data_IF_174081673965
#
_entry.id   IF_174081673965
#
_cell.length_a   1.000
_cell.length_b   1.000
_cell.length_c   1.000
_cell.angle_alpha   90.00
_cell.angle_beta   90.00
_cell.angle_gamma   90.00
#
_symmetry.space_group_name_H-M   'P 1'
#
loop_
_entity.id
_entity.type
_entity.pdbx_description
1 polymer ?
#
# COMPACT_ATOMS: atom_id res chain seq x y z
N UNK A 1 16.40 -18.81 2.01
CA UNK A 1 15.73 -17.46 1.65
C UNK A 1 15.96 -16.63 2.50
N UNK A 2 15.60 -15.07 2.13
CA UNK A 2 16.54 -13.92 2.82
C UNK A 2 15.14 -13.12 3.59
N UNK A 3 15.30 -12.32 4.26
CA UNK A 3 14.58 -11.62 4.78
C UNK A 3 14.77 -10.73 4.10
N UNK A 4 13.86 -9.69 3.70
CA UNK A 4 13.88 -8.45 3.09
C UNK A 4 14.37 -7.20 4.41
N UNK A 5 15.47 -6.56 4.43
CA UNK A 5 15.94 -5.58 4.96
C UNK A 5 14.96 -4.07 4.50
N UNK A 6 15.24 -3.52 5.73
CA UNK A 6 14.21 -1.72 5.60
C UNK A 6 15.24 -1.25 4.21
N UNK A 7 16.79 -1.62 4.44
CA UNK A 7 17.63 -0.90 3.90
C UNK A 7 17.51 -1.39 2.44
N UNK A 8 17.15 -2.80 2.02
CA UNK A 8 16.94 -3.48 0.85
C UNK A 8 15.57 -3.02 0.48
N UNK A 9 14.51 -3.03 1.06
CA UNK A 9 13.04 -2.62 0.48
C UNK A 9 13.39 -1.02 -0.03
N UNK A 10 13.98 -0.26 0.88
CA UNK A 10 13.92 1.04 0.53
C UNK A 10 14.80 1.15 -0.71
N UNK A 11 16.40 0.46 -1.31
CA UNK A 11 17.43 0.64 -2.10
C UNK A 11 16.01 0.27 -3.63
N UNK A 12 15.17 -0.99 -3.21
CA UNK A 12 14.79 -1.18 -4.34
C UNK A 12 13.40 -0.27 -4.92
N UNK A 13 12.66 -0.38 -3.79
CA UNK A 13 11.52 1.37 -3.93
C UNK A 13 12.61 2.18 -5.19
N UNK A 14 13.55 3.08 -4.39
CA UNK A 14 14.42 3.84 -5.30
C UNK A 14 14.36 3.56 -6.78
N UNK A 15 15.04 2.27 -6.85
CA UNK A 15 15.32 1.90 -8.12
C UNK A 15 14.36 1.24 -8.83
N UNK A 16 12.95 0.71 -8.64
CA UNK A 16 11.35 1.19 -9.09
C UNK A 16 11.04 2.02 -9.79
N UNK A 17 10.68 3.20 -8.56
CA UNK A 17 10.33 4.41 -8.80
C UNK A 17 11.24 5.69 -9.45
N UNK A 18 12.27 4.95 -10.15
CA UNK A 18 13.56 6.09 -10.80
C UNK A 18 12.73 6.76 -11.70
N UNK A 19 12.79 8.07 -12.37
CA UNK A 19 12.24 8.70 -13.26
C UNK A 19 10.66 9.11 -13.29
N UNK A 20 9.77 8.18 -12.10
CA UNK A 20 8.83 8.24 -12.32
C UNK A 20 8.44 9.78 -11.22
N UNK A 21 6.99 10.33 -11.49
CA UNK A 21 6.66 11.42 -10.62
C UNK A 21 5.07 11.24 -10.44
N UNK A 22 4.88 11.69 -9.24
CA UNK A 22 3.14 11.54 -9.10
C UNK A 22 2.23 12.41 -9.90
N UNK A 23 1.23 12.50 -9.49
CA UNK A 23 0.15 12.79 -10.78
C UNK A 23 0.16 14.46 -11.26
N UNK A 24 0.75 15.06 -9.80
CA UNK A 24 0.87 16.58 -10.15
C UNK A 24 2.45 16.67 -11.30
N UNK A 25 3.01 15.83 -12.13
CA UNK A 25 4.13 15.72 -12.74
C UNK A 25 5.33 16.54 -12.48
N UNK A 26 5.39 16.99 -10.86
CA UNK A 26 6.74 17.11 -10.19
C UNK A 26 7.52 16.32 -9.11
N UNK A 27 6.34 16.34 -8.12
CA UNK A 27 6.87 15.56 -7.15
C UNK A 27 7.20 14.05 -7.49
N UNK A 28 8.94 13.43 -7.19
CA UNK A 28 9.06 12.21 -7.49
C UNK A 28 8.25 11.18 -7.26
N UNK A 29 7.89 10.03 -7.50
CA UNK A 29 7.09 8.77 -6.91
C UNK A 29 7.33 8.76 -5.65
N UNK A 30 8.82 8.47 -5.56
CA UNK A 30 9.31 7.61 -4.11
C UNK A 30 8.89 7.86 -3.07
N UNK A 31 8.48 9.78 -2.98
CA UNK A 31 8.18 10.64 -2.17
C UNK A 31 6.77 10.04 -1.29
N UNK A 32 5.86 9.13 -2.02
CA UNK A 32 4.72 8.26 -1.44
C UNK A 32 5.51 7.16 -0.89
N UNK A 33 5.73 6.43 -1.15
CA UNK A 33 6.35 4.98 -0.37
C UNK A 33 7.32 5.37 0.91
N UNK A 34 8.15 6.33 0.85
CA UNK A 34 9.03 6.97 1.85
C UNK A 34 7.90 7.32 2.90
N UNK A 35 7.06 8.06 2.91
CA UNK A 35 5.57 8.82 3.52
C UNK A 35 5.24 7.90 4.16
N UNK A 36 4.69 6.67 3.50
CA UNK A 36 3.91 5.91 4.05
C UNK A 36 5.16 4.63 5.02
N UNK A 37 6.08 4.90 4.46
CA UNK A 37 7.03 3.92 5.65
C UNK A 37 7.28 4.65 7.24
N UNK A 38 7.46 5.95 6.73
CA UNK A 38 7.71 6.88 8.27
C UNK A 38 6.22 6.92 8.88
N UNK A 39 5.39 6.61 8.26
CA UNK A 39 4.07 6.67 8.87
C UNK A 39 3.64 5.18 9.53
N UNK A 40 4.16 4.37 9.15
CA UNK A 40 4.43 2.91 9.58
C UNK A 40 5.53 2.98 10.80
N UNK A 41 6.62 3.46 10.59
CA UNK A 41 7.42 3.54 11.52
C UNK A 41 7.03 4.20 13.07
N UNK A 42 6.54 5.47 12.43
CA UNK A 42 5.96 6.15 13.84
C UNK A 42 4.84 5.80 14.25
N UNK A 43 3.85 4.74 13.82
CA UNK A 43 2.73 4.12 14.14
C UNK A 43 3.15 2.89 14.81
N UNK A 44 4.54 2.70 15.28
CA UNK A 44 4.91 1.03 15.57
C UNK A 44 4.98 0.15 14.84
N UNK A 45 4.89 0.07 13.76
CA UNK A 45 5.42 -0.54 12.54
C UNK A 45 6.36 -1.47 12.91
N UNK A 46 6.66 -2.92 12.61
CA UNK A 46 7.67 -3.60 12.75
C UNK A 46 8.81 -3.43 11.65
N UNK A 47 10.01 -3.80 11.29
CA UNK A 47 10.92 -3.87 10.27
C UNK A 47 9.60 -4.40 8.60
N UNK A 48 9.52 -5.50 9.18
CA UNK A 48 8.11 -6.08 8.00
C UNK A 48 7.76 -5.14 7.08
N UNK A 49 6.50 -4.86 8.55
CA UNK A 49 5.68 -3.53 8.15
C UNK A 49 6.03 -2.15 7.38
N UNK A 50 7.63 -1.85 7.68
CA UNK A 50 8.28 -0.59 7.53
C UNK A 50 8.73 -1.09 5.50
N UNK A 51 9.75 -2.17 5.85
CA UNK A 51 9.74 -2.99 4.36
C UNK A 51 8.62 -3.17 3.18
N UNK A 52 7.38 -3.96 3.77
CA UNK A 52 5.97 -3.45 2.74
C UNK A 52 5.74 -2.42 2.62
N UNK A 53 5.91 -1.18 3.30
CA UNK A 53 5.56 0.23 3.52
C UNK A 53 6.51 1.06 1.80
N UNK A 54 7.78 0.75 2.12
CA UNK A 54 8.80 1.05 1.04
C UNK A 54 8.29 0.32 -0.11
N UNK A 55 7.82 -0.99 -0.49
CA UNK A 55 7.82 -1.79 -1.92
C UNK A 55 6.72 -1.68 -2.04
N UNK A 56 4.96 -1.34 -1.35
CA UNK A 56 3.74 -1.42 -1.34
C UNK A 56 3.35 -1.58 -2.61
N UNK A 57 3.51 -0.46 -3.15
CA UNK A 57 3.07 0.56 -4.77
C UNK A 57 3.70 -0.61 -6.41
N UNK A 58 4.75 -1.23 -5.79
CA UNK A 58 5.87 -2.09 -7.03
C UNK A 58 5.67 -2.45 -8.06
N UNK A 59 4.44 -3.26 -7.41
CA UNK A 59 3.98 -4.68 -8.09
C UNK A 59 2.82 -3.63 -9.15
N UNK A 60 2.23 -2.58 -8.65
CA UNK A 60 1.13 -1.37 -9.42
C UNK A 60 2.06 -0.73 -10.50
N UNK A 61 2.46 0.27 -9.94
CA UNK A 61 3.40 1.06 -10.46
C UNK A 61 4.61 0.91 -11.44
N UNK A 62 5.39 -0.02 -11.52
CA UNK A 62 6.37 -0.34 -11.33
C UNK A 62 6.60 -1.67 -12.17
N UNK A 63 5.71 -2.81 -12.40
CA UNK A 63 5.50 -4.28 -12.93
C UNK A 63 6.92 -4.29 -13.93
N UNK A 64 6.79 -3.79 -14.90
CA UNK A 64 7.78 -3.96 -16.11
C UNK A 64 8.62 -3.66 -15.49
N UNK A 65 9.67 -2.58 -14.67
CA UNK A 65 11.26 -3.09 -13.74
C UNK A 65 11.35 -3.62 -12.67
N UNK A 66 10.35 -4.19 -12.22
CA UNK A 66 10.59 -5.46 -11.55
C UNK A 66 10.86 -6.36 -12.19
N UNK A 67 10.13 -7.50 -13.42
CA UNK A 67 9.81 -8.00 -14.13
C UNK A 67 11.47 -8.10 -14.53
N UNK A 68 12.19 -7.17 -14.81
CA UNK A 68 12.81 -7.12 -15.76
C UNK A 68 14.11 -7.19 -14.72
N UNK A 69 14.69 -6.52 -13.54
CA UNK A 69 15.50 -6.79 -12.27
C UNK A 69 15.48 -8.26 -11.82
N UNK A 70 14.52 -8.77 -12.36
CA UNK A 70 14.44 -10.37 -11.59
C UNK A 70 14.41 -11.21 -12.89
N UNK A 71 14.59 -10.80 -13.79
CA UNK A 71 14.88 -11.74 -15.48
C UNK A 71 13.36 -12.61 -15.10
N UNK A 72 12.35 -11.83 -14.68
CA UNK A 72 10.72 -12.50 -14.57
C UNK A 72 9.87 -12.09 -16.34
N UNK A 73 9.18 -12.69 -16.49
CA UNK A 73 8.30 -12.57 -17.42
C UNK A 73 6.95 -11.91 -16.86
N UNK A 74 6.74 -10.36 -17.65
CA UNK A 74 5.48 -9.49 -17.33
C UNK A 74 4.68 -10.45 -16.28
N UNK A 75 4.08 -11.49 -17.42
CA UNK A 75 2.96 -11.91 -17.15
C UNK A 75 2.98 -12.65 -15.55
N UNK A 76 3.99 -13.08 -14.87
CA UNK A 76 4.67 -13.53 -13.59
C UNK A 76 4.41 -12.49 -12.68
N UNK A 77 4.29 -10.81 -12.92
CA UNK A 77 4.53 -10.15 -12.21
C UNK A 77 2.33 -9.61 -12.38
N UNK A 78 2.00 -10.03 -13.52
CA UNK A 78 0.23 -10.15 -13.61
C UNK A 78 -0.37 -10.75 -13.05
N UNK A 79 0.28 -11.83 -11.88
CA UNK A 79 -0.59 -13.11 -11.54
C UNK A 79 0.13 -13.06 -9.93
N UNK A 80 -0.69 -12.68 -8.57
CA UNK A 80 -0.24 -13.08 -7.38
C UNK A 80 -0.20 -14.50 -7.39
N UNK A 81 -0.27 -15.72 -7.89
CA UNK A 81 -0.01 -16.82 -8.11
C UNK A 81 1.59 -17.09 -8.57
N UNK A 82 1.50 -16.91 -9.90
CA UNK A 82 3.08 -16.72 -10.61
C UNK A 82 3.94 -15.86 -10.05
N UNK A 83 3.99 -14.54 -9.25
CA UNK A 83 4.58 -13.71 -8.82
C UNK A 83 5.41 -14.70 -7.46
N UNK A 84 4.49 -15.16 -6.52
CA UNK A 84 4.61 -16.04 -5.61
C UNK A 84 5.98 -17.37 -5.51
N UNK A 85 5.14 -17.97 -6.87
CA UNK A 85 6.50 -19.14 -7.33
C UNK A 85 7.73 -18.89 -7.91
N UNK A 86 7.84 -16.99 -8.27
CA UNK A 86 8.63 -16.66 -9.30
C UNK A 86 9.70 -16.36 -7.65
N UNK A 87 9.30 -15.93 -7.07
CA UNK A 87 10.17 -14.99 -6.03
C UNK A 87 10.46 -16.24 -4.50
N UNK A 88 10.11 -16.83 -4.55
CA UNK A 88 10.21 -18.18 -3.64
C UNK A 88 11.84 -18.16 -3.15
N UNK A 89 12.25 -18.10 -4.17
CA UNK A 89 13.93 -18.48 -3.56
C UNK A 89 14.45 -17.29 -3.33
N UNK A 90 13.93 -16.27 -3.29
CA UNK A 90 14.54 -14.63 -3.62
C UNK A 90 14.25 -13.98 -2.13
N UNK A 91 13.02 -14.37 -1.90
CA UNK A 91 12.49 -13.44 -1.30
C UNK A 91 11.74 -14.41 0.14
N UNK A 92 11.17 -14.16 1.08
CA UNK A 92 10.66 -14.76 1.61
C UNK A 92 8.88 -15.34 1.52
N UNK A 93 8.10 -15.93 1.81
CA UNK A 93 6.89 -16.72 1.24
C UNK A 93 5.99 -15.87 1.13
N UNK A 94 5.66 -15.32 2.58
CA UNK A 94 4.93 -14.84 3.57
C UNK A 94 5.30 -13.27 2.87
N UNK A 95 6.27 -12.88 2.84
CA UNK A 95 6.70 -11.48 2.87
C UNK A 95 6.14 -11.00 0.95
N UNK A 96 6.08 -12.05 0.20
CA UNK A 96 6.01 -11.90 -0.95
C UNK A 96 4.39 -12.06 -0.90
N UNK A 97 3.60 -12.82 -0.53
CA UNK A 97 1.94 -12.81 -0.13
C UNK A 97 1.72 -11.39 0.42
N UNK A 98 2.47 -10.98 1.37
CA UNK A 98 1.80 -9.82 2.42
C UNK A 98 1.65 -8.70 0.77
N UNK A 99 2.79 -8.41 0.25
CA UNK A 99 3.28 -8.13 -0.46
C UNK A 99 2.07 -7.67 -1.82
N UNK A 100 2.26 -8.85 -2.35
CA UNK A 100 0.97 -8.81 -3.18
C UNK A 100 -0.21 -8.73 -2.81
N UNK A 101 -0.72 -8.89 -1.58
CA UNK A 101 -2.05 -8.18 -1.27
C UNK A 101 -2.35 -6.66 -0.65
N UNK A 102 -1.28 -5.99 -0.59
CA UNK A 102 -1.24 -4.02 -1.00
C UNK A 102 -1.59 -4.17 -2.65
N UNK A 103 -1.20 -4.80 -3.38
CA UNK A 103 -1.59 -4.68 -4.51
C UNK A 103 -3.28 -4.59 -5.15
N UNK A 104 -3.74 -3.37 -5.68
CA UNK A 104 -4.83 -3.11 -5.80
C UNK A 104 -5.15 -4.04 -7.89
N UNK A 105 -4.02 -3.72 -8.52
CA UNK A 105 -4.01 -4.19 -9.77
C UNK A 105 -3.75 -5.41 -10.30
N UNK A 106 -4.01 -6.33 -9.96
CA UNK A 106 -3.76 -7.67 -10.02
C UNK A 106 -4.86 -8.09 -11.20
N UNK A 107 -4.77 -7.72 -12.46
CA UNK A 107 -5.43 -8.12 -13.65
C UNK A 107 -6.44 -8.93 -13.50
N UNK A 108 -6.26 -10.10 -13.03
CA UNK A 108 -7.42 -11.20 -12.71
C UNK A 108 -8.49 -10.86 -11.67
N UNK A 109 -8.09 -9.57 -11.01
CA UNK A 109 -8.84 -9.09 -9.88
C UNK A 109 -10.24 -8.08 -10.37
N UNK A 110 -9.47 -7.07 -11.69
CA UNK A 110 -10.21 -5.71 -12.11
C UNK A 110 -11.79 -6.34 -12.01
N UNK A 111 -11.99 -7.73 -12.59
CA UNK A 111 -13.72 -7.64 -12.62
C UNK A 111 -14.14 -8.30 -11.24
N UNK A 112 -13.34 -8.67 -10.38
CA UNK A 112 -13.52 -8.97 -9.12
C UNK A 112 -13.79 -7.47 -7.93
N UNK A 113 -12.78 -7.20 -8.57
CA UNK A 113 -13.15 -5.31 -7.80
C UNK A 113 -14.14 -4.59 -8.31
N UNK A 114 -14.23 -4.71 -9.84
CA UNK A 114 -15.49 -3.88 -10.47
C UNK A 114 -16.69 -4.37 -9.81
N UNK A 115 -16.93 -5.79 -9.74
CA UNK A 115 -17.78 -6.54 -9.52
C UNK A 115 -18.53 -6.20 -7.92
N UNK A 116 -17.19 -6.66 -7.04
CA UNK A 116 -17.30 -6.58 -5.11
C UNK A 116 -17.14 -5.08 -4.63
N UNK A 117 -16.40 -4.24 -5.46
CA UNK A 117 -16.24 -3.29 -4.79
C UNK A 117 -14.65 -2.75 -3.78
N UNK A 118 -14.26 -1.64 -3.72
CA UNK A 118 -13.46 -1.40 -3.68
C UNK A 118 -13.26 -1.80 -1.62
N UNK A 119 -14.66 -1.73 -1.16
CA UNK A 119 -14.61 -1.65 0.13
C UNK A 119 -14.27 -3.76 0.43
N UNK A 120 -14.98 -4.41 -0.15
CA UNK A 120 -15.06 -5.83 -0.33
C UNK A 120 -13.48 -5.80 -0.28
N UNK A 121 -12.77 -5.74 -1.15
CA UNK A 121 -11.08 -5.93 -1.29
C UNK A 121 -10.41 -5.32 0.07
N UNK A 122 -10.89 -4.21 0.68
CA UNK A 122 -10.04 -3.80 1.75
C UNK A 122 -10.73 -4.80 2.94
N UNK A 123 -12.34 -4.85 3.01
CA UNK A 123 -12.43 -6.38 3.85
C UNK A 123 -11.48 -8.04 3.52
N UNK A 124 -11.64 -8.27 2.74
CA UNK A 124 -10.26 -8.94 2.12
C UNK A 124 -9.19 -8.93 2.93
N UNK A 125 -8.51 -7.79 2.50
CA UNK A 125 -7.66 -7.72 3.22
C UNK A 125 -7.01 -7.41 4.71
N UNK A 126 -8.29 -7.13 5.61
CA UNK A 126 -8.27 -7.48 6.69
C UNK A 126 -8.90 -7.93 7.29
N UNK A 127 -9.66 -9.18 6.64
CA UNK A 127 -10.02 -10.12 7.40
C UNK A 127 -9.13 -11.56 7.53
N UNK A 128 -8.08 -11.31 6.76
CA UNK A 128 -7.19 -12.29 7.52
C UNK A 128 -6.14 -11.70 8.43
N UNK A 129 -6.38 -10.96 9.05
CA UNK A 129 -5.55 -11.07 10.23
C UNK A 129 -4.38 -9.85 10.73
N UNK A 130 -3.92 -9.87 9.82
CA UNK A 130 -2.09 -9.57 9.79
C UNK A 130 -2.34 -8.03 10.47
N UNK A 131 -1.83 -7.18 11.19
CA UNK A 131 -1.82 -5.94 11.88
C UNK A 131 -1.29 -5.34 10.86
N UNK A 132 0.45 -6.22 10.61
CA UNK A 132 1.23 -5.11 9.74
C UNK A 132 0.73 -4.81 8.51
N UNK A 133 -0.26 -5.38 7.03
CA UNK A 133 -0.61 -5.27 6.44
C UNK A 133 -1.78 -4.17 6.40
N UNK A 134 -3.04 -4.13 7.96
CA UNK A 134 -3.87 -3.11 8.04
C UNK A 134 -3.30 -1.86 8.35
N UNK A 135 -1.76 -1.96 9.76
CA UNK A 135 -1.07 -0.51 9.22
C UNK A 135 -0.87 -0.50 7.99
N UNK A 136 -0.04 -0.78 7.09
CA UNK A 136 0.20 -0.29 5.64
C UNK A 136 -0.55 0.40 4.65
N UNK A 137 -1.85 -0.20 5.27
CA UNK A 137 -2.91 0.16 4.02
C UNK A 137 -3.43 1.37 4.92
N UNK A 138 -3.71 1.33 6.01
CA UNK A 138 -4.28 2.39 6.63
C UNK A 138 -2.83 3.73 6.65
N UNK A 139 -1.28 3.73 6.66
CA UNK A 139 -1.09 4.76 6.61
C UNK A 139 -0.77 5.02 4.76
N UNK A 140 -0.98 4.23 4.03
CA UNK A 140 -1.00 4.41 2.56
C UNK A 140 -2.17 5.35 3.04
N UNK A 141 -3.27 5.24 3.06
CA UNK A 141 -4.83 5.94 3.35
C UNK A 141 -4.05 7.36 3.36
N UNK A 142 -3.45 7.61 4.75
CA UNK A 142 -3.20 8.83 5.18
C UNK A 142 -2.33 9.51 4.46
N UNK A 143 -1.57 9.03 4.21
CA UNK A 143 -0.66 9.44 2.97
C UNK A 143 -0.99 10.09 1.95
N UNK A 144 -2.29 9.40 1.12
CA UNK A 144 -3.17 9.65 -0.06
C UNK A 144 -4.01 11.02 0.44
N UNK A 145 -4.47 11.10 1.43
CA UNK A 145 -5.33 12.03 2.10
C UNK A 145 -4.61 13.57 2.17
N UNK A 146 -3.17 13.63 2.83
CA UNK A 146 -1.98 14.03 3.44
C UNK A 146 -1.63 14.83 1.36
N UNK A 147 -1.28 14.45 0.65
CA UNK A 147 -0.61 14.73 -0.81
C UNK A 147 -2.02 15.16 -1.15
N UNK A 148 -3.29 15.59 -1.16
CA UNK A 148 -4.08 16.08 -1.88
C UNK A 148 -3.80 17.07 -2.64
N UNK A 149 -2.95 17.91 -3.07
CA UNK A 149 -2.74 18.68 -4.00
C UNK A 149 -2.02 18.44 -5.07
N UNK A 150 -2.99 18.41 -6.32
CA UNK A 150 -2.65 18.21 -8.04
C UNK A 150 -3.01 16.72 -8.18
N UNK A 151 -3.99 15.70 -7.09
CA UNK A 151 -4.21 14.14 -7.42
C UNK A 151 -5.41 14.43 -8.49
N UNK A 152 -5.26 13.39 -9.68
CA UNK A 152 -6.24 13.34 -10.16
C UNK A 152 -7.79 13.06 -9.25
N UNK A 153 -7.39 11.96 -8.33
CA UNK A 153 -9.12 11.93 -7.59
C UNK A 153 -9.44 13.34 -6.18
N UNK A 154 -10.32 13.49 -6.72
CA UNK A 154 -11.26 14.75 -5.94
C UNK A 154 -11.34 14.45 -4.54
N UNK A 155 -11.09 15.82 -3.35
CA UNK A 155 -10.94 15.55 -2.07
C UNK A 155 -11.80 14.97 -1.40
N UNK A 156 -13.31 14.93 -2.07
CA UNK A 156 -14.53 13.77 -1.81
C UNK A 156 -14.23 12.41 -2.10
N UNK A 157 -13.16 12.05 -2.96
CA UNK A 157 -13.35 10.44 -3.13
C UNK A 157 -12.00 9.75 -2.03
N UNK A 158 -11.14 10.86 -1.39
CA UNK A 158 -10.39 10.67 -0.69
C UNK A 158 -11.27 10.40 0.83
N UNK A 159 -11.96 11.13 0.96
CA UNK A 159 -12.95 11.40 2.03
C UNK A 159 -13.26 10.25 2.24
N UNK A 160 -14.19 9.75 1.31
CA UNK A 160 -15.12 8.48 1.14
C UNK A 160 -14.26 7.11 1.46
N UNK A 161 -12.85 7.13 0.72
CA UNK A 161 -12.03 6.51 0.96
C UNK A 161 -11.89 6.13 2.77
N UNK A 162 -11.78 7.20 3.01
CA UNK A 162 -11.50 7.19 4.50
C UNK A 162 -12.34 6.33 5.68
N UNK A 163 -13.49 7.38 5.34
CA UNK A 163 -14.59 6.64 6.02
C UNK A 163 -14.78 5.50 5.70
N UNK A 164 -14.68 4.66 4.37
CA UNK A 164 -15.01 3.17 4.28
C UNK A 164 -13.94 2.75 5.43
N UNK A 165 -12.48 2.93 5.34
CA UNK A 165 -12.10 2.15 5.99
C UNK A 165 -11.73 2.34 7.21
N UNK A 166 -12.43 3.80 8.01
CA UNK A 166 -12.53 4.05 9.25
C UNK A 166 -14.11 2.62 9.75
N UNK A 167 -14.44 2.68 8.80
CA UNK A 167 -16.09 1.75 9.14
C UNK A 167 -15.88 0.41 9.41
N UNK A 168 -14.67 0.08 8.65
CA UNK A 168 -14.29 -1.71 8.37
C UNK A 168 -13.21 -1.41 9.70
N UNK A 169 -12.68 -0.81 10.02
CA UNK A 169 -11.64 -0.52 11.37
C UNK A 169 -12.31 -1.14 12.41
N UNK A 170 -13.47 0.01 12.51
CA UNK A 170 -14.17 -0.43 14.04
C UNK A 170 -14.77 -1.64 14.01
N UNK A 171 -15.15 -2.90 13.21
CA UNK A 171 -15.41 -4.01 12.84
C UNK A 171 -13.87 -4.94 13.40
N UNK A 172 -12.90 -4.42 13.47
CA UNK A 172 -11.49 -5.32 13.57
C UNK A 172 -11.47 -4.73 15.08
N UNK A 173 -10.40 -6.51 15.18
CA UNK A 173 -10.01 -6.47 16.78
C UNK A 173 -8.73 -5.57 16.67
N UNK A 174 -8.68 -4.61 16.54
CA UNK A 174 -7.57 -3.47 16.14
C UNK A 174 -6.48 -3.31 17.76
N UNK A 175 -5.31 -3.14 17.19
CA UNK A 175 -4.10 -2.77 18.56
C UNK A 175 -4.38 -1.41 18.44
N UNK A 176 -3.62 -0.73 19.42
CA UNK A 176 -3.42 0.71 20.08
C UNK A 176 -2.62 1.14 18.77
N UNK A 177 -1.48 0.67 17.68
CA UNK A 177 -1.13 1.24 16.66
C UNK A 177 -2.42 1.60 16.01
N UNK A 178 -2.84 0.80 15.51
CA UNK A 178 -4.29 1.24 14.54
C UNK A 178 -5.13 2.48 15.34
N UNK A 179 -5.48 2.37 16.58
CA UNK A 179 -6.13 2.89 17.09
C UNK A 179 -5.79 4.58 17.40
N UNK A 180 -4.57 4.71 17.16
CA UNK A 180 -3.72 6.26 17.01
C UNK A 180 -3.83 6.63 16.06
N UNK A 181 -3.50 6.21 14.60
CA UNK A 181 -3.59 5.93 13.12
C UNK A 181 -4.80 6.29 12.92
N UNK A 182 -6.21 5.81 13.07
CA UNK A 182 -7.52 6.12 13.18
C UNK A 182 -7.68 7.47 13.46
N UNK A 183 -7.55 7.58 14.92
CA UNK A 183 -7.67 9.43 15.50
C UNK A 183 -7.06 10.19 14.33
N UNK A 184 -5.70 9.86 13.69
CA UNK A 184 -5.18 10.84 12.80
C UNK A 184 -5.99 11.30 11.50
N UNK A 185 -6.40 9.87 11.57
CA UNK A 185 -7.18 9.82 9.78
C UNK A 185 -8.37 11.00 9.91
N UNK A 186 -8.79 10.52 11.11
CA UNK A 186 -10.29 11.29 11.74
C UNK A 186 -9.81 12.65 11.85
N UNK A 187 -9.10 13.59 12.14
CA UNK A 187 -8.61 14.81 12.45
C UNK A 187 -8.06 15.26 11.51
N UNK A 188 -7.70 14.73 10.34
CA UNK A 188 -7.20 15.23 8.81
C UNK A 188 -8.82 15.63 8.00
N UNK A 189 -9.77 14.50 8.05
CA UNK A 189 -11.05 14.58 7.28
C UNK A 189 -11.89 15.45 8.08
N UNK A 190 -12.16 15.69 9.65
CA UNK A 190 -13.22 16.92 10.57
C UNK A 190 -12.30 18.25 10.02
N UNK A 191 -11.10 18.38 9.82
CA UNK A 191 -10.45 19.79 9.56
C UNK A 191 -10.98 20.44 7.99
N UNK A 192 -10.87 19.58 7.13
CA UNK A 192 -10.83 19.32 5.85
C UNK A 192 -13.04 19.78 5.71
N UNK A 193 -13.27 19.30 6.60
CA UNK A 193 -15.20 19.21 6.47
C UNK A 193 -15.47 20.62 7.23
N UNK A 194 -14.36 21.11 8.21
CA UNK A 194 -14.69 22.58 8.83
C UNK A 194 -14.12 23.75 7.97
N UNK A 195 -14.16 23.75 6.70
CA UNK A 195 -13.40 24.75 5.58
C UNK A 195 -14.51 24.78 4.93
N UNK A 196 -15.66 23.78 4.39
CA UNK A 196 -16.98 23.78 3.78
C UNK A 196 -17.84 24.81 4.29
#
# INVERSE_FOLDING_TARGET
MKDITITTAKYLAELFHEGQTRADKVTPYIEHPKMVAEFVEKFGGDDEAIALAWLHDILEESADKVAAHFHLEKKHIESKPRFWIQMKDRWESGFCMKLSKLSDHWKTDQDTIKSKGKVAYLAELLIDGDSNLVLVKLCDMLANIMESNGSRMSQETRYYKAVQCLKMAERLDLDERHEELITTIEAHYNIHNSKK
#
